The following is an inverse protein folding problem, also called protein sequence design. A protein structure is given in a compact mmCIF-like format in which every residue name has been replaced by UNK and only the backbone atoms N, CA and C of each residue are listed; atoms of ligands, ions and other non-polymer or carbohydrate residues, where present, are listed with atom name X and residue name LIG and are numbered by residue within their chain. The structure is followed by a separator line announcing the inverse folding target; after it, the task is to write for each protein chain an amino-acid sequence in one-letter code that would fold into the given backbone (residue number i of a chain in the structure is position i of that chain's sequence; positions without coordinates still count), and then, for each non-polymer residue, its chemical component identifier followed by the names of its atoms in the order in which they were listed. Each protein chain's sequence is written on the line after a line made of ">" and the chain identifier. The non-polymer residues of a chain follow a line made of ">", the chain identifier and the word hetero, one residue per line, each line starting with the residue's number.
data_IF_599841536047
#
_entry.id   IF_599841536047
#
_cell.length_a   1.000
_cell.length_b   1.000
_cell.length_c   1.000
_cell.angle_alpha   90.00
_cell.angle_beta   90.00
_cell.angle_gamma   90.00
#
_symmetry.space_group_name_H-M   'P 1'
#
loop_
_entity.id
_entity.type
_entity.pdbx_description
1 polymer ?
#
# COMPACT_ATOMS: atom_id res chain seq x y z
N UNK A 1 23.11 40.34 8.88
CA UNK A 1 22.98 40.21 7.43
C UNK A 1 23.87 38.56 7.20
N UNK A 2 23.58 37.49 6.76
CA UNK A 2 24.59 36.76 6.32
C UNK A 2 25.35 37.39 5.22
N UNK A 3 27.04 37.13 5.84
CA UNK A 3 27.88 37.58 5.02
C UNK A 3 28.16 36.99 3.48
N UNK A 4 28.22 37.03 2.28
CA UNK A 4 28.70 36.34 1.45
C UNK A 4 30.62 36.41 1.50
N UNK A 5 30.28 34.82 1.36
CA UNK A 5 32.07 34.08 1.38
C UNK A 5 32.71 33.92 -0.23
N UNK A 6 33.72 34.65 -0.70
CA UNK A 6 34.06 34.27 -2.01
C UNK A 6 34.60 32.88 -1.72
N UNK A 7 34.64 31.58 -2.99
CA UNK A 7 34.88 30.43 -2.72
C UNK A 7 36.20 30.65 -3.62
N UNK A 8 37.20 29.24 -3.86
CA UNK A 8 37.89 28.89 -4.21
C UNK A 8 37.82 29.37 -6.17
N UNK A 9 36.85 28.91 -6.18
CA UNK A 9 35.93 28.37 -7.55
C UNK A 9 36.28 29.97 -8.52
N UNK A 10 35.73 31.06 -7.53
CA UNK A 10 36.10 32.47 -7.96
C UNK A 10 34.55 32.42 -7.87
N UNK A 11 33.30 31.77 -7.77
CA UNK A 11 31.78 32.54 -7.05
C UNK A 11 32.12 32.90 -5.78
N UNK A 12 30.75 33.22 -5.01
CA UNK A 12 30.29 33.81 -3.77
C UNK A 12 29.45 33.09 -3.45
N UNK A 13 29.17 32.32 -1.85
CA UNK A 13 28.38 31.97 -1.05
C UNK A 13 27.75 32.33 -0.45
N UNK A 14 26.35 32.99 -0.22
CA UNK A 14 25.93 32.89 1.56
C UNK A 14 25.76 31.86 1.97
N UNK A 15 25.46 31.93 2.95
CA UNK A 15 24.95 30.64 4.03
C UNK A 15 23.21 31.88 4.71
N UNK A 16 22.48 31.05 4.00
CA UNK A 16 21.19 31.54 5.01
C UNK A 16 20.31 30.80 6.42
N UNK A 17 20.03 30.87 7.28
CA UNK A 17 19.46 30.24 8.33
C UNK A 17 18.24 29.51 8.07
N UNK A 18 18.27 28.22 7.91
CA UNK A 18 16.48 27.48 7.41
C UNK A 18 16.09 27.31 8.71
N UNK A 19 16.79 26.38 9.36
CA UNK A 19 15.72 25.68 11.07
C UNK A 19 16.84 25.24 11.95
N UNK A 20 16.58 25.18 12.98
CA UNK A 20 17.50 24.23 14.34
C UNK A 20 16.48 23.12 14.53
N UNK A 21 17.64 22.02 14.27
CA UNK A 21 16.98 20.73 14.74
C UNK A 21 17.17 20.24 16.31
N UNK A 22 16.26 19.03 16.33
CA UNK A 22 15.80 18.60 17.95
C UNK A 22 16.99 18.72 18.94
N UNK A 23 17.54 18.88 18.20
CA UNK A 23 19.15 18.81 19.21
C UNK A 23 20.42 20.19 19.10
N UNK A 24 19.60 21.19 18.78
CA UNK A 24 19.39 22.02 18.79
C UNK A 24 21.15 22.74 17.90
N UNK A 25 20.86 21.97 16.95
CA UNK A 25 21.47 22.44 15.77
C UNK A 25 21.23 23.06 14.55
N UNK A 26 21.79 24.27 14.46
CA UNK A 26 21.44 25.17 13.18
C UNK A 26 21.69 24.43 12.14
N UNK A 27 20.74 24.23 10.93
CA UNK A 27 20.77 24.32 9.82
C UNK A 27 20.71 25.83 8.97
N UNK A 28 21.86 25.55 7.39
CA UNK A 28 21.47 26.50 6.40
C UNK A 28 21.32 26.20 5.47
N UNK A 29 20.92 26.93 4.74
CA UNK A 29 20.61 26.81 3.10
C UNK A 29 21.76 27.71 2.36
N UNK A 30 21.97 27.08 1.53
CA UNK A 30 23.56 27.61 1.02
C UNK A 30 23.18 28.20 -0.78
N UNK A 31 23.59 29.49 -0.76
CA UNK A 31 23.40 30.35 -1.90
C UNK A 31 24.46 30.73 -3.01
N UNK A 32 24.86 30.38 -3.72
CA UNK A 32 26.03 30.05 -4.63
C UNK A 32 25.85 30.68 -5.93
N UNK A 33 26.39 32.20 -6.29
CA UNK A 33 26.37 33.00 -7.89
C UNK A 33 27.72 33.24 -7.95
N UNK A 34 28.00 34.31 -9.02
CA UNK A 34 29.00 34.09 -9.87
C UNK A 34 29.42 35.45 -9.26
N UNK A 35 28.45 36.57 -8.64
CA UNK A 35 28.67 37.70 -8.11
C UNK A 35 28.29 38.05 -6.66
N UNK A 36 28.50 38.51 -5.76
CA UNK A 36 28.04 39.10 -4.35
C UNK A 36 27.05 39.74 -4.50
N UNK A 37 26.14 40.33 -5.33
CA UNK A 37 24.60 40.89 -5.36
C UNK A 37 24.32 39.87 -5.18
N UNK A 38 24.01 39.14 -6.06
CA UNK A 38 23.05 38.10 -6.76
C UNK A 38 23.36 36.55 -5.33
N UNK A 39 24.26 36.12 -5.00
CA UNK A 39 24.02 35.65 -3.93
C UNK A 39 23.25 36.08 -2.33
N UNK A 40 23.74 37.41 -2.47
CA UNK A 40 23.34 38.10 -1.18
C UNK A 40 21.30 38.43 -1.84
N UNK A 41 21.49 38.46 -2.78
CA UNK A 41 19.84 38.84 -3.61
C UNK A 41 18.81 37.44 -3.21
N UNK A 42 19.72 35.90 -3.53
CA UNK A 42 19.00 34.81 -3.75
C UNK A 42 18.89 34.66 -2.04
N UNK A 43 19.80 35.08 -1.50
CA UNK A 43 19.41 34.72 0.26
C UNK A 43 18.60 35.47 0.83
N UNK A 44 18.97 36.82 0.21
CA UNK A 44 17.37 38.01 1.26
C UNK A 44 15.81 37.30 -0.01
N UNK A 45 16.32 37.54 -1.32
CA UNK A 45 14.83 36.62 -1.54
C UNK A 45 14.04 35.55 -0.60
N UNK A 46 14.94 34.66 -1.09
CA UNK A 46 14.22 33.21 0.36
C UNK A 46 14.19 33.36 1.66
N UNK A 47 14.79 34.69 1.81
CA UNK A 47 14.52 34.78 3.66
C UNK A 47 13.21 35.26 3.42
N UNK A 48 13.07 36.65 2.55
CA UNK A 48 11.64 37.42 2.83
C UNK A 48 10.65 36.12 2.22
N UNK A 49 10.46 35.62 1.02
CA UNK A 49 9.84 34.40 0.77
C UNK A 49 9.23 33.71 1.82
N UNK A 50 10.35 32.96 2.86
CA UNK A 50 10.52 32.34 3.94
C UNK A 50 9.23 33.32 4.85
N UNK A 51 9.42 34.34 5.31
CA UNK A 51 8.90 35.46 6.04
C UNK A 51 7.39 35.78 5.70
N UNK A 52 7.55 35.79 4.45
CA UNK A 52 5.62 36.20 4.00
C UNK A 52 5.05 34.80 3.72
N UNK A 53 5.42 33.69 3.23
CA UNK A 53 5.01 32.50 2.92
C UNK A 53 4.64 31.90 4.81
N UNK A 54 5.23 31.92 5.82
CA UNK A 54 5.24 31.47 7.35
C UNK A 54 3.87 33.01 8.15
N UNK A 55 3.72 34.23 7.09
CA UNK A 55 3.16 35.40 8.24
C UNK A 55 1.49 34.59 6.86
N UNK A 56 1.44 34.19 5.72
CA UNK A 56 0.42 33.76 5.22
C UNK A 56 -0.32 32.59 5.82
N UNK A 57 1.03 31.42 5.83
CA UNK A 57 -0.43 30.63 6.70
C UNK A 57 -0.41 30.27 8.28
N UNK A 58 0.14 31.74 8.88
CA UNK A 58 -0.09 31.36 10.41
C UNK A 58 -1.56 31.72 10.48
N UNK A 59 -2.65 32.46 9.72
CA UNK A 59 -3.66 32.88 9.99
C UNK A 59 -4.25 31.30 9.60
N UNK A 60 -4.06 30.67 8.44
CA UNK A 60 -5.33 29.48 7.86
C UNK A 60 -5.43 28.90 9.61
N UNK A 61 -7.01 27.98 9.61
CA UNK A 61 -6.57 27.03 9.97
C UNK A 61 -6.36 25.10 9.60
N UNK A 62 -6.39 24.34 10.61
CA UNK A 62 -5.79 23.25 9.87
C UNK A 62 -6.72 22.37 8.73
N UNK A 63 -8.10 22.80 8.69
CA UNK A 63 -9.07 22.64 7.63
C UNK A 63 -8.23 23.16 6.68
N UNK A 64 -8.58 24.47 6.34
CA UNK A 64 -7.94 25.11 5.24
C UNK A 64 -6.86 24.73 4.54
N UNK A 65 -5.79 24.68 5.41
CA UNK A 65 -4.44 23.89 4.90
C UNK A 65 -4.42 22.27 4.41
N UNK A 66 -5.33 21.57 4.93
CA UNK A 66 -5.85 20.23 4.24
C UNK A 66 -6.36 20.70 3.27
N UNK A 67 -7.40 21.19 2.84
CA UNK A 67 -7.73 21.68 1.48
C UNK A 67 -7.19 22.41 0.73
N UNK A 68 -6.19 23.38 0.81
CA UNK A 68 -5.20 23.37 -0.22
C UNK A 68 -4.21 22.58 -0.70
N UNK A 69 -3.44 21.72 0.58
CA UNK A 69 -2.79 20.02 0.32
C UNK A 69 -3.91 19.44 -1.14
N UNK A 70 -4.85 19.15 -0.58
CA UNK A 70 -5.63 17.99 -1.18
C UNK A 70 -5.83 18.90 -2.62
N UNK A 71 -6.08 20.35 -3.14
CA UNK A 71 -6.30 20.81 -4.05
C UNK A 71 -5.27 21.00 -5.09
N UNK A 72 -3.95 20.93 -4.43
CA UNK A 72 -2.74 21.26 -4.74
C UNK A 72 -1.96 19.65 -5.30
N UNK A 73 -2.81 18.84 -5.07
CA UNK A 73 -2.51 17.12 -5.72
C UNK A 73 -3.62 16.82 -6.35
N UNK A 74 -4.70 17.51 -6.34
CA UNK A 74 -5.74 16.80 -6.93
C UNK A 74 -6.05 16.39 -8.86
N UNK A 75 -4.86 17.20 -9.17
CA UNK A 75 -4.43 17.06 -10.53
C UNK A 75 -3.36 16.04 -11.21
N UNK A 76 -2.26 15.15 -9.96
CA UNK A 76 -1.48 14.58 -9.92
C UNK A 76 -2.15 13.13 -9.31
N UNK A 77 -2.70 12.87 -8.09
CA UNK A 77 -3.00 11.81 -7.14
C UNK A 77 -4.20 11.30 -8.11
N UNK A 78 -4.42 9.85 -8.09
CA UNK A 78 -5.06 9.09 -8.24
C UNK A 78 -6.41 9.55 -7.39
N UNK A 79 -7.89 9.30 -7.99
CA UNK A 79 -8.95 9.84 -7.79
C UNK A 79 -9.48 8.65 -6.11
N UNK A 80 -9.00 8.24 -6.12
CA UNK A 80 -8.97 7.27 -4.87
C UNK A 80 -8.04 7.41 -4.03
N UNK A 81 -7.10 8.39 -3.90
CA UNK A 81 -6.25 8.70 -3.03
C UNK A 81 -6.34 10.43 -2.25
N UNK A 82 -7.28 11.09 -3.37
CA UNK A 82 -7.81 12.42 -3.15
C UNK A 82 -9.13 12.11 -2.35
N UNK A 83 -10.41 11.14 -2.65
CA UNK A 83 -11.09 10.73 -1.89
C UNK A 83 -10.78 10.49 -0.56
N UNK A 84 -9.61 9.48 -0.50
CA UNK A 84 -8.92 9.20 1.19
C UNK A 84 -8.61 10.23 1.96
N UNK A 85 -7.92 11.33 1.22
CA UNK A 85 -7.62 12.73 1.83
C UNK A 85 -9.05 12.73 2.34
N UNK A 86 -9.94 13.21 1.60
CA UNK A 86 -11.27 13.71 2.27
C UNK A 86 -11.66 13.30 3.10
N UNK A 87 -11.79 11.98 3.26
CA UNK A 87 -12.47 11.06 4.37
C UNK A 87 -11.59 11.48 5.45
N UNK A 88 -10.28 11.29 5.56
CA UNK A 88 -9.05 11.74 6.37
C UNK A 88 -9.56 13.44 6.91
N UNK A 89 -10.13 14.46 5.83
CA UNK A 89 -10.14 15.71 6.39
C UNK A 89 -11.59 15.54 7.33
N UNK A 90 -12.92 14.69 6.59
CA UNK A 90 -13.94 15.28 7.27
C UNK A 90 -14.29 14.25 8.99
N UNK A 91 -12.96 13.28 8.76
CA UNK A 91 -13.61 12.41 10.30
C UNK A 91 -11.93 11.93 10.91
N UNK A 92 -10.98 12.81 10.59
CA UNK A 92 -9.22 12.71 11.46
C UNK A 92 -9.43 13.85 11.98
N UNK A 93 -8.61 13.63 13.51
CA UNK A 93 -8.05 15.00 14.15
C UNK A 93 -9.16 16.12 14.06
N UNK A 94 -10.39 15.94 14.52
CA UNK A 94 -11.33 16.93 14.48
C UNK A 94 -11.32 18.34 15.63
N UNK A 95 -10.76 17.65 16.58
CA UNK A 95 -10.06 18.57 17.64
C UNK A 95 -9.16 19.60 16.87
N UNK A 96 -8.27 19.65 16.31
CA UNK A 96 -7.50 20.09 15.57
C UNK A 96 -7.48 20.81 14.08
N UNK A 97 -8.57 20.51 13.48
CA UNK A 97 -9.28 21.04 12.19
C UNK A 97 -9.75 22.14 12.32
N UNK A 98 -10.39 23.38 13.65
CA UNK A 98 -10.97 24.82 13.59
C UNK A 98 -9.60 25.21 14.00
N UNK A 99 -8.45 24.67 14.49
CA UNK A 99 -7.13 25.30 15.23
C UNK A 99 -6.41 26.13 14.13
N UNK A 100 -6.29 27.56 14.67
CA UNK A 100 -5.27 27.87 13.05
C UNK A 100 -3.52 27.27 13.59
N UNK A 101 -3.05 27.77 12.17
CA UNK A 101 -1.54 26.69 12.42
C UNK A 101 -0.67 27.42 13.54
N UNK A 102 -0.73 28.30 13.74
CA UNK A 102 -0.14 29.29 15.04
C UNK A 102 -0.24 28.60 16.34
N UNK A 103 -1.46 28.09 16.44
CA UNK A 103 -1.80 27.56 17.53
C UNK A 103 -1.35 26.40 17.98
N UNK A 104 -1.19 25.60 16.54
CA UNK A 104 -0.97 23.88 16.62
C UNK A 104 0.32 23.82 16.86
N UNK A 105 0.70 23.10 18.40
CA UNK A 105 2.29 22.52 18.95
C UNK A 105 2.00 20.81 19.03
N UNK A 106 3.23 20.32 19.26
CA UNK A 106 3.45 19.08 19.42
C UNK A 106 2.48 18.52 20.55
N UNK A 107 2.13 18.75 21.87
CA UNK A 107 0.99 18.68 22.69
C UNK A 107 -0.23 18.64 22.02
N UNK A 108 -0.29 19.42 21.28
CA UNK A 108 -2.02 19.49 20.80
C UNK A 108 -2.05 17.95 19.43
N UNK A 109 -1.01 18.06 19.02
CA UNK A 109 -0.94 16.28 18.21
C UNK A 109 -0.77 15.32 18.66
N UNK A 110 0.03 15.72 19.90
CA UNK A 110 -0.35 13.75 20.45
C UNK A 110 -1.24 13.86 21.47
N UNK A 111 -2.46 14.96 21.73
CA UNK A 111 -3.49 14.83 22.44
C UNK A 111 -4.29 14.16 21.14
N UNK A 112 -4.03 14.84 20.16
CA UNK A 112 -5.58 14.35 18.98
C UNK A 112 -4.75 12.98 18.55
N UNK A 113 -3.85 12.45 18.43
CA UNK A 113 -3.39 10.97 18.55
C UNK A 113 -3.81 9.99 19.21
N UNK A 114 -3.60 10.29 20.85
CA UNK A 114 -4.55 9.70 21.42
C UNK A 114 -5.87 9.61 21.79
N UNK A 115 -6.14 10.43 21.48
CA UNK A 115 -7.84 10.30 21.52
C UNK A 115 -8.54 9.64 19.88
N UNK A 116 -7.71 9.87 18.74
CA UNK A 116 -8.06 8.70 17.60
C UNK A 116 -7.60 7.48 18.08
N UNK A 117 -6.91 6.76 18.59
CA UNK A 117 -5.83 5.62 19.32
C UNK A 117 -6.99 5.02 19.75
N UNK A 118 -8.13 5.42 20.97
CA UNK A 118 -8.89 5.16 21.52
C UNK A 118 -10.30 4.32 20.46
N UNK A 119 -10.36 4.80 19.44
CA UNK A 119 -11.46 4.34 18.50
C UNK A 119 -11.45 3.61 17.20
N UNK A 120 -9.74 4.21 16.66
CA UNK A 120 -9.74 3.31 15.48
C UNK A 120 -7.97 2.47 15.60
N UNK A 121 -7.64 1.43 14.52
CA UNK A 121 -6.91 0.86 14.44
C UNK A 121 -5.53 1.66 14.50
N UNK A 122 -4.16 1.23 14.78
CA UNK A 122 -2.84 1.60 14.61
C UNK A 122 -2.62 2.08 13.22
N UNK A 123 -2.82 0.96 12.65
CA UNK A 123 -3.03 1.23 10.76
C UNK A 123 -3.50 2.53 11.17
N UNK A 124 -4.84 2.81 11.13
CA UNK A 124 -5.52 3.76 10.99
C UNK A 124 -5.23 5.12 10.95
N UNK A 125 -4.73 4.54 12.56
CA UNK A 125 -4.03 6.65 13.31
C UNK A 125 -2.74 7.02 12.30
N UNK A 126 -1.82 5.84 12.02
CA UNK A 126 -0.55 5.76 11.73
C UNK A 126 -0.39 6.11 10.14
N UNK A 127 -1.36 6.18 9.24
CA UNK A 127 -1.94 6.64 7.96
C UNK A 127 -2.75 7.93 8.16
N UNK A 128 -3.09 8.45 8.72
CA UNK A 128 -3.94 9.94 9.13
C UNK A 128 -2.94 10.59 9.64
N UNK A 129 -2.19 9.91 10.27
CA UNK A 129 -0.65 10.90 11.16
C UNK A 129 0.10 10.98 10.18
N UNK A 130 0.34 10.11 9.11
CA UNK A 130 0.86 10.33 7.89
C UNK A 130 0.56 11.78 7.02
N UNK A 131 -0.46 11.69 6.63
CA UNK A 131 -1.12 12.90 5.54
C UNK A 131 -1.25 14.55 7.11
N UNK A 132 -1.50 13.95 7.95
CA UNK A 132 -1.21 15.32 8.68
C UNK A 132 -0.04 15.72 9.03
N UNK A 133 1.21 15.13 9.03
CA UNK A 133 2.62 15.21 8.93
C UNK A 133 3.28 15.49 7.56
N UNK A 134 2.15 15.61 6.48
CA UNK A 134 2.62 15.99 4.90
C UNK A 134 2.10 17.29 4.97
N UNK A 135 0.53 17.89 5.45
CA UNK A 135 -0.05 18.62 5.52
C UNK A 135 0.82 19.79 6.33
N UNK A 136 1.74 19.39 7.74
CA UNK A 136 2.30 20.43 8.64
C UNK A 136 3.56 20.70 7.86
N UNK A 137 4.04 19.58 7.29
CA UNK A 137 5.65 19.77 6.69
C UNK A 137 5.69 20.88 5.15
N UNK A 138 4.05 21.02 4.68
CA UNK A 138 3.73 22.12 3.71
C UNK A 138 3.61 23.68 4.51
N UNK A 139 2.58 23.46 5.40
CA UNK A 139 2.31 24.58 6.05
C UNK A 139 2.37 25.30 6.98
N UNK A 140 3.37 24.19 7.71
CA UNK A 140 4.08 25.01 9.17
C UNK A 140 5.38 24.02 9.15
N UNK A 141 6.53 24.04 8.60
CA UNK A 141 7.85 23.46 8.10
C UNK A 141 8.52 23.81 9.13
N UNK A 142 8.42 24.70 9.99
CA UNK A 142 9.15 24.79 11.71
C UNK A 142 8.85 24.05 12.86
N UNK A 143 7.96 23.28 12.63
CA UNK A 143 6.98 22.34 13.65
C UNK A 143 7.83 21.17 13.40
N UNK A 144 8.70 20.35 14.25
CA UNK A 144 9.14 19.21 14.05
C UNK A 144 8.33 18.61 14.93
N UNK A 145 8.01 17.41 14.48
CA UNK A 145 7.40 16.41 15.13
C UNK A 145 7.80 14.84 15.56
N UNK A 146 7.50 15.10 16.93
CA UNK A 146 7.88 14.01 17.84
C UNK A 146 6.86 13.24 18.57
N UNK A 147 5.78 13.21 17.26
CA UNK A 147 4.52 11.94 18.23
C UNK A 147 4.85 11.06 18.17
N UNK A 148 4.41 10.35 19.48
CA UNK A 148 4.70 8.70 19.64
C UNK A 148 3.33 7.80 19.14
N UNK A 149 3.43 7.25 18.22
CA UNK A 149 2.35 6.48 17.51
C UNK A 149 2.11 5.31 18.31
N UNK A 150 0.88 4.91 18.03
CA UNK A 150 0.79 3.34 18.76
C UNK A 150 1.40 2.17 17.68
N UNK A 151 1.45 1.55 18.60
CA UNK A 151 2.31 0.08 17.74
C UNK A 151 1.96 -0.26 16.62
N UNK A 152 2.67 -0.73 15.85
CA UNK A 152 2.24 -1.55 14.53
C UNK A 152 1.99 -3.00 15.16
N UNK A 153 1.02 -2.93 15.03
CA UNK A 153 0.44 -4.70 14.89
C UNK A 153 0.40 -5.61 13.91
N UNK A 154 1.14 -6.64 13.82
CA UNK A 154 1.20 -6.97 12.78
C UNK A 154 -0.08 -7.84 12.27
N UNK A 155 -0.15 -7.84 11.38
CA UNK A 155 -1.65 -8.21 10.43
C UNK A 155 -1.49 -10.15 10.49
N UNK A 156 -2.60 -10.53 11.33
CA UNK A 156 -2.99 -11.58 11.64
C UNK A 156 -4.04 -12.16 9.85
N UNK A 157 -3.14 -13.00 9.30
CA UNK A 157 -3.64 -13.36 7.51
C UNK A 157 -4.23 -14.72 7.88
N UNK A 158 -5.82 -14.70 7.87
CA UNK A 158 -6.79 -15.68 7.77
C UNK A 158 -6.51 -16.44 6.08
N UNK A 159 -6.29 -17.04 5.63
CA UNK A 159 -6.09 -17.74 4.64
C UNK A 159 -7.19 -18.75 4.49
N UNK A 160 -8.26 -18.58 2.95
CA UNK A 160 -8.96 -19.77 3.19
C UNK A 160 -8.52 -21.24 2.65
N UNK A 161 -9.31 -22.22 3.28
CA UNK A 161 -8.65 -23.65 2.75
C UNK A 161 -9.20 -24.14 1.42
N UNK A 162 -8.93 -24.83 0.70
CA UNK A 162 -9.25 -25.63 -0.30
C UNK A 162 -10.68 -26.63 -0.11
N UNK A 163 -11.25 -26.52 1.15
CA UNK A 163 -12.23 -26.93 1.38
C UNK A 163 -13.46 -26.31 1.76
N UNK A 164 -13.03 -25.01 2.33
CA UNK A 164 -13.97 -23.34 2.10
C UNK A 164 -13.73 -23.35 0.56
N UNK A 165 -13.07 -22.98 -0.23
CA UNK A 165 -13.52 -22.73 -1.48
C UNK A 165 -14.39 -23.70 -2.50
N UNK A 166 -13.93 -24.52 -2.43
CA UNK A 166 -14.86 -26.05 -2.84
C UNK A 166 -16.24 -25.65 -2.53
N UNK A 167 -16.50 -24.80 -1.33
CA UNK A 167 -17.68 -24.89 -0.11
C UNK A 167 -18.48 -23.88 -1.26
N UNK A 168 -17.75 -22.82 -0.96
CA UNK A 168 -18.55 -21.40 -1.90
C UNK A 168 -18.16 -21.44 -3.42
N UNK A 169 -17.43 -22.30 -3.71
CA UNK A 169 -17.80 -22.74 -5.33
C UNK A 169 -19.37 -23.90 -5.53
N UNK A 170 -19.21 -24.33 -4.71
CA UNK A 170 -20.98 -25.13 -4.71
C UNK A 170 -21.69 -24.62 -4.92
N UNK A 171 -22.20 -23.50 -3.74
CA UNK A 171 -23.27 -22.74 -3.33
C UNK A 171 -22.93 -21.40 -4.32
N UNK A 172 -21.80 -21.36 -4.97
CA UNK A 172 -21.73 -19.59 -6.13
C UNK A 172 -23.11 -19.73 -7.30
N UNK A 173 -23.79 -18.69 -7.03
CA UNK A 173 -24.32 -18.31 -8.42
C UNK A 173 -23.36 -18.22 -9.64
N UNK A 174 -23.87 -18.30 -10.98
CA UNK A 174 -23.14 -18.16 -12.09
C UNK A 174 -22.29 -16.49 -12.26
N UNK A 175 -23.08 -15.78 -11.43
CA UNK A 175 -22.47 -14.10 -11.10
C UNK A 175 -21.04 -14.20 -10.49
N UNK A 176 -20.84 -14.95 -8.83
CA UNK A 176 -19.57 -14.92 -8.39
C UNK A 176 -18.92 -15.86 -8.78
N UNK A 177 -19.25 -16.94 -9.49
CA UNK A 177 -18.67 -18.34 -9.46
C UNK A 177 -17.31 -18.01 -9.88
N UNK A 178 -17.23 -17.51 -11.38
CA UNK A 178 -16.35 -17.34 -12.35
C UNK A 178 -15.15 -15.98 -11.15
N UNK A 179 -15.88 -15.19 -11.18
CA UNK A 179 -14.55 -13.93 -10.18
C UNK A 179 -14.14 -14.73 -8.89
N UNK A 180 -14.34 -16.22 -8.37
CA UNK A 180 -13.92 -16.69 -7.24
C UNK A 180 -13.05 -17.89 -7.89
N UNK A 181 -13.32 -18.07 -8.82
CA UNK A 181 -12.00 -19.05 -10.03
C UNK A 181 -11.23 -18.33 -10.17
N UNK A 182 -11.09 -16.92 -10.67
CA UNK A 182 -10.30 -16.26 -11.09
C UNK A 182 -9.59 -15.46 -10.21
N UNK A 183 -9.80 -15.27 -9.04
CA UNK A 183 -9.31 -14.78 -8.15
C UNK A 183 -8.00 -15.99 -6.80
N UNK A 184 -8.97 -17.21 -6.93
CA UNK A 184 -8.35 -18.26 -6.09
C UNK A 184 -7.38 -18.90 -7.33
N UNK A 185 -7.01 -19.23 -8.35
CA UNK A 185 -6.79 -19.88 -9.14
C UNK A 185 -5.57 -18.79 -10.62
N UNK A 186 -6.00 -17.99 -10.15
CA UNK A 186 -5.70 -16.81 -11.46
C UNK A 186 -4.82 -15.67 -10.58
N UNK A 187 -5.33 -15.27 -9.56
CA UNK A 187 -4.78 -14.23 -8.40
C UNK A 187 -5.22 -12.88 -9.10
N UNK A 188 -6.62 -13.18 -9.57
CA UNK A 188 -6.45 -11.62 -9.87
C UNK A 188 -7.39 -10.98 -8.99
N UNK A 189 -7.23 -9.53 -9.19
CA UNK A 189 -7.80 -8.58 -7.88
C UNK A 189 -9.11 -8.18 -8.59
N UNK A 190 -10.20 -7.58 -7.54
CA UNK A 190 -11.35 -8.03 -7.63
C UNK A 190 -11.51 -6.51 -8.70
N UNK A 191 -10.77 -5.56 -8.90
CA UNK A 191 -10.87 -4.57 -10.00
C UNK A 191 -10.02 -4.89 -11.48
N UNK A 192 -9.48 -5.69 -11.21
CA UNK A 192 -8.96 -6.67 -12.63
C UNK A 192 -10.29 -7.67 -13.25
N UNK A 193 -11.06 -8.45 -12.28
CA UNK A 193 -11.94 -9.29 -12.30
C UNK A 193 -13.43 -8.00 -13.18
N UNK A 194 -13.35 -7.19 -12.63
CA UNK A 194 -14.58 -6.67 -13.04
C UNK A 194 -14.12 -5.55 -14.45
N UNK A 195 -12.86 -5.50 -14.45
CA UNK A 195 -12.73 -4.76 -15.71
C UNK A 195 -12.44 -5.90 -17.07
N UNK A 196 -11.78 -7.02 -16.91
CA UNK A 196 -11.99 -8.44 -18.48
C UNK A 196 -13.17 -7.88 -19.27
N UNK A 197 -12.39 -8.29 -20.40
CA UNK A 197 -13.59 -8.73 -21.50
C UNK A 197 -13.30 -9.85 -21.92
N UNK A 198 -14.33 -10.51 -22.55
CA UNK A 198 -14.04 -11.66 -23.78
C UNK A 198 -12.63 -11.28 -24.57
N UNK A 199 -12.38 -10.32 -24.87
CA UNK A 199 -11.22 -10.33 -25.27
C UNK A 199 -10.13 -10.78 -24.79
N UNK A 200 -9.91 -10.45 -23.64
CA UNK A 200 -8.97 -10.41 -22.88
C UNK A 200 -8.51 -12.53 -22.29
N UNK A 201 -9.66 -13.05 -23.16
CA UNK A 201 -9.90 -14.55 -22.32
C UNK A 201 -8.84 -15.09 -24.04
N UNK A 202 -7.85 -16.10 -23.81
CA UNK A 202 -7.28 -16.50 -24.52
C UNK A 202 -7.61 -18.23 -24.76
N UNK A 203 -7.27 -19.10 -25.22
CA UNK A 203 -7.11 -20.32 -24.89
C UNK A 203 -6.29 -20.94 -23.87
N UNK A 204 -5.02 -20.41 -23.36
CA UNK A 204 -4.26 -20.69 -22.38
C UNK A 204 -4.35 -20.13 -21.13
N UNK A 205 -5.16 -19.25 -21.20
CA UNK A 205 -5.45 -18.29 -19.57
C UNK A 205 -6.31 -16.44 -20.02
N UNK A 206 -5.99 -15.82 -19.45
CA UNK A 206 -6.49 -14.33 -19.29
C UNK A 206 -5.32 -13.33 -19.28
N UNK A 207 -5.38 -12.48 -20.01
CA UNK A 207 -4.35 -11.17 -19.90
C UNK A 207 -5.25 -9.96 -19.03
N UNK A 208 -4.10 -9.88 -18.35
CA UNK A 208 -4.77 -8.60 -17.18
C UNK A 208 -3.67 -7.36 -17.78
N UNK A 209 -4.29 -6.25 -17.79
CA UNK A 209 -4.10 -5.07 -18.69
C UNK A 209 -4.98 -3.87 -17.90
N UNK A 210 -6.16 -3.96 -17.47
CA UNK A 210 -6.83 -3.40 -16.80
C UNK A 210 -7.30 -3.10 -15.17
N UNK A 211 -8.21 -2.59 -14.72
CA UNK A 211 -8.55 -2.38 -13.70
C UNK A 211 -10.11 -1.46 -13.11
N UNK A 212 -10.80 -1.90 -12.76
CA UNK A 212 -12.18 -0.94 -12.66
C UNK A 212 -12.13 -0.66 -11.41
N UNK A 213 -12.08 0.82 -11.29
CA UNK A 213 -11.99 1.67 -10.35
C UNK A 213 -13.18 2.94 -10.45
N UNK A 214 -13.57 3.44 -8.71
CA UNK A 214 -14.51 4.14 -8.96
C UNK A 214 -13.70 5.70 -9.35
N UNK A 215 -14.64 6.63 -10.37
CA UNK A 215 -14.15 8.14 -10.29
C UNK A 215 -14.32 8.85 -9.03
N UNK A 216 -14.37 9.79 -9.12
CA UNK A 216 -15.04 11.02 -7.84
C UNK A 216 -16.26 11.33 -8.06
N UNK A 217 -17.31 10.88 -9.23
CA UNK A 217 -18.80 10.71 -9.15
C UNK A 217 -19.34 9.45 -8.40
N UNK A 218 -18.79 8.45 -7.92
CA UNK A 218 -18.63 7.14 -7.97
C UNK A 218 -18.75 6.25 -9.01
N UNK A 219 -18.60 6.84 -10.61
CA UNK A 219 -19.05 6.44 -11.81
C UNK A 219 -17.63 4.82 -11.55
N UNK A 220 -17.98 3.50 -12.09
CA UNK A 220 -16.96 3.13 -12.72
C UNK A 220 -16.26 3.38 -13.91
N UNK A 221 -15.17 3.56 -13.68
CA UNK A 221 -14.06 3.49 -15.14
C UNK A 221 -12.99 2.71 -15.18
N UNK A 222 -12.71 2.65 -16.47
CA UNK A 222 -11.69 1.57 -16.52
C UNK A 222 -10.19 2.09 -16.94
N UNK A 223 -9.43 1.93 -16.17
CA UNK A 223 -7.92 2.18 -16.02
C UNK A 223 -7.05 1.17 -16.32
N UNK A 224 -5.45 1.70 -16.97
CA UNK A 224 -4.50 0.83 -17.16
C UNK A 224 -4.17 0.59 -15.39
N UNK A 225 -3.32 -0.63 -15.25
CA UNK A 225 -3.00 -0.81 -14.01
C UNK A 225 -1.73 0.27 -13.35
N UNK A 226 -1.74 0.30 -12.11
CA UNK A 226 -0.81 1.42 -11.53
C UNK A 226 0.37 1.43 -11.43
N UNK A 227 0.62 -0.25 -11.86
CA UNK A 227 2.23 -0.60 -12.04
C UNK A 227 2.30 -1.49 -13.09
N UNK A 228 3.54 -1.80 -13.62
CA UNK A 228 3.87 -2.42 -14.67
C UNK A 228 3.96 -3.62 -14.48
N UNK A 229 4.05 -4.39 -13.10
CA UNK A 229 3.51 -5.70 -13.02
C UNK A 229 1.72 -5.66 -12.78
N UNK A 230 1.28 -4.95 -12.90
CA UNK A 230 -0.06 -5.57 -13.14
C UNK A 230 -0.41 -5.92 -14.52
N UNK A 231 0.80 -5.10 -15.95
CA UNK A 231 0.27 -6.12 -16.77
C UNK A 231 1.10 -7.80 -17.00
N UNK A 232 0.05 -8.33 -17.11
CA UNK A 232 0.50 -9.70 -17.15
C UNK A 232 -0.58 -10.70 -17.75
N UNK A 233 0.29 -12.33 -18.10
CA UNK A 233 -0.76 -12.95 -18.43
C UNK A 233 -0.55 -14.19 -17.42
N UNK A 234 -2.19 -14.72 -17.42
CA UNK A 234 -2.27 -15.59 -16.25
C UNK A 234 -2.53 -16.72 -16.97
N UNK A 235 -1.83 -18.43 -16.75
CA UNK A 235 -2.47 -19.22 -16.87
C UNK A 235 -3.65 -20.08 -16.47
N UNK A 236 -4.51 -19.96 -16.85
CA UNK A 236 -5.63 -20.92 -16.59
C UNK A 236 -5.69 -22.53 -16.74
N UNK A 237 -6.67 -22.94 -16.03
CA UNK A 237 -6.49 -24.66 -16.80
C UNK A 237 -8.20 -24.57 -17.87
N UNK A 238 -7.92 -25.55 -18.61
CA UNK A 238 -8.96 -25.28 -19.82
C UNK A 238 -10.65 -25.29 -19.54
N UNK A 239 -11.01 -26.14 -18.65
CA UNK A 239 -12.30 -26.16 -17.48
C UNK A 239 -12.57 -24.85 -17.24
N UNK A 240 -11.65 -23.74 -16.51
CA UNK A 240 -11.71 -22.49 -15.89
C UNK A 240 -11.93 -21.39 -16.87
N UNK A 241 -11.07 -21.87 -18.17
CA UNK A 241 -11.25 -21.01 -19.32
C UNK A 241 -12.56 -21.53 -20.22
N UNK A 242 -12.69 -22.23 -19.99
CA UNK A 242 -14.41 -22.17 -20.59
C UNK A 242 -15.19 -21.86 -19.69
N UNK A 243 -15.17 -21.69 -18.95
CA UNK A 243 -16.55 -21.25 -17.35
C UNK A 243 -16.26 -19.88 -17.88
N UNK A 244 -14.69 -18.78 -17.64
CA UNK A 244 -14.48 -17.80 -18.05
C UNK A 244 -15.56 -17.38 -19.81
N UNK A 245 -15.44 -18.18 -20.44
CA UNK A 245 -15.54 -17.51 -22.10
C UNK A 245 -17.29 -17.31 -22.25
N UNK A 246 -17.86 -18.63 -21.28
CA UNK A 246 -19.32 -18.44 -21.24
C UNK A 246 -19.43 -17.48 -20.18
N UNK A 247 -19.28 -16.99 -19.00
CA UNK A 247 -19.36 -15.56 -18.10
C UNK A 247 -20.27 -14.42 -18.94
N UNK A 248 -21.20 -14.55 -18.39
CA UNK A 248 -22.20 -12.95 -19.45
C UNK A 248 -21.94 -12.39 -18.39
N UNK A 249 -21.26 -12.02 -17.41
CA UNK A 249 -21.60 -10.60 -16.35
C UNK A 249 -20.09 -9.50 -16.31
N UNK A 250 -19.25 -9.79 -17.51
CA UNK A 250 -18.32 -8.75 -17.94
C UNK A 250 -18.50 -7.50 -17.95
N UNK A 251 -17.60 -6.78 -17.35
CA UNK A 251 -17.88 -5.23 -16.76
C UNK A 251 -18.73 -4.83 -15.31
N UNK A 252 -18.80 -5.82 -14.72
CA UNK A 252 -19.48 -6.14 -13.30
C UNK A 252 -18.86 -5.02 -12.24
N UNK A 253 -19.74 -4.24 -11.46
CA UNK A 253 -19.16 -3.29 -10.56
C UNK A 253 -18.48 -3.52 -9.60
N UNK A 254 -17.19 -3.38 -8.99
CA UNK A 254 -16.47 -3.87 -7.81
C UNK A 254 -17.42 -4.10 -6.60
N UNK A 255 -18.45 -3.10 -6.23
CA UNK A 255 -18.80 -3.04 -5.03
C UNK A 255 -19.75 -4.43 -5.41
N UNK A 256 -21.07 -4.28 -6.08
CA UNK A 256 -22.03 -5.45 -6.77
C UNK A 256 -21.05 -6.56 -6.37
N UNK A 257 -20.17 -6.72 -6.82
CA UNK A 257 -18.97 -8.41 -6.84
C UNK A 257 -18.87 -8.76 -5.02
N UNK A 258 -18.30 -7.37 -4.61
CA UNK A 258 -18.26 -7.89 -2.89
C UNK A 258 -19.05 -8.23 -2.44
N UNK A 259 -20.50 -7.19 -2.57
CA UNK A 259 -21.71 -7.55 -1.76
C UNK A 259 -22.14 -9.17 -2.00
N UNK A 260 -21.95 -9.36 -3.45
CA UNK A 260 -22.48 -10.80 -3.59
C UNK A 260 -20.95 -12.11 -2.83
N UNK A 261 -19.57 -11.44 -2.96
CA UNK A 261 -19.09 -12.78 -2.46
C UNK A 261 -19.39 -12.59 -1.16
N UNK A 262 -19.55 -11.05 -0.38
CA UNK A 262 -19.82 -11.22 1.48
C UNK A 262 -20.85 -12.25 1.52
N UNK A 263 -21.77 -12.22 0.73
CA UNK A 263 -22.96 -12.80 1.43
C UNK A 263 -23.22 -13.88 0.88
N UNK A 264 -22.20 -14.59 -0.24
CA UNK A 264 -22.20 -15.92 -0.05
C UNK A 264 -21.25 -16.69 1.04
N UNK A 265 -20.34 -15.90 1.43
CA UNK A 265 -19.28 -16.37 2.94
C UNK A 265 -19.94 -16.46 3.80
N UNK A 266 -21.58 -15.85 3.84
CA UNK A 266 -22.57 -15.73 4.99
C UNK A 266 -23.28 -17.12 4.82
N UNK A 267 -23.60 -17.23 3.60
CA UNK A 267 -24.47 -18.18 3.43
C UNK A 267 -23.87 -19.23 3.91
N UNK A 268 -22.63 -20.16 3.31
CA UNK A 268 -21.93 -21.18 3.47
C UNK A 268 -21.43 -21.23 4.87
N UNK A 269 -21.92 -20.44 5.69
CA UNK A 269 -20.94 -20.22 7.45
C UNK A 269 -19.26 -20.47 7.50
N UNK A 270 -19.04 -19.75 6.47
CA UNK A 270 -17.07 -19.98 6.63
C UNK A 270 -16.64 -19.23 7.33
N UNK A 271 -15.59 -19.22 7.68
CA UNK A 271 -14.77 -17.98 8.80
C UNK A 271 -15.12 -16.86 7.40
N UNK A 272 -14.93 -15.38 8.08
CA UNK A 272 -15.28 -14.04 7.38
C UNK A 272 -13.87 -14.06 6.82
N UNK A 273 -13.74 -13.85 5.12
CA UNK A 273 -12.65 -13.81 4.88
C UNK A 273 -13.32 -12.72 3.20
N UNK A 274 -12.25 -11.89 3.19
CA UNK A 274 -12.50 -10.67 2.02
C UNK A 274 -12.12 -11.36 0.58
N UNK A 275 -12.87 -10.66 -0.58
CA UNK A 275 -12.41 -11.49 -1.68
C UNK A 275 -11.09 -11.34 -2.06
N UNK A 276 -10.20 -10.46 -1.49
CA UNK A 276 -8.37 -10.36 -1.77
C UNK A 276 -8.00 -11.94 -0.78
N UNK A 277 -8.60 -12.63 -0.03
CA UNK A 277 -7.88 -13.82 0.50
C UNK A 277 -7.89 -14.71 -0.04
N UNK A 278 -8.79 -14.87 -1.37
CA UNK A 278 -8.68 -15.73 -2.43
C UNK A 278 -7.06 -15.59 -3.19
N UNK A 279 -7.03 -14.19 -3.39
CA UNK A 279 -5.42 -13.80 -4.36
C UNK A 279 -4.66 -14.59 -3.24
N UNK A 280 -4.62 -14.41 -1.80
CA UNK A 280 -3.55 -14.94 -0.56
C UNK A 280 -3.60 -16.12 -1.11
N UNK A 281 -4.61 -17.03 -0.81
CA UNK A 281 -4.64 -18.81 -1.31
C UNK A 281 -4.20 -19.01 -2.12
N UNK A 282 -4.26 -18.54 -3.68
CA UNK A 282 -3.45 -18.74 -4.80
C UNK A 282 -1.77 -18.46 -4.59
N UNK A 283 -1.30 -17.55 -3.55
CA UNK A 283 0.31 -17.68 -3.26
C UNK A 283 0.76 -18.45 -2.33
N UNK A 284 -0.30 -19.00 -1.15
CA UNK A 284 0.26 -20.04 -0.35
C UNK A 284 0.18 -21.14 -0.80
N UNK A 285 -1.29 -21.72 -1.66
CA UNK A 285 -1.24 -22.87 -2.16
C UNK A 285 0.49 -23.42 -3.66
N UNK A 286 0.54 -21.84 -4.19
CA UNK A 286 1.44 -22.53 -5.47
C UNK A 286 3.14 -22.10 -4.03
N UNK A 287 2.98 -21.53 -3.02
CA UNK A 287 4.47 -21.94 -2.63
C UNK A 287 4.41 -22.84 -1.83
N UNK A 288 3.63 -23.43 -1.23
CA UNK A 288 3.17 -24.93 -0.93
C UNK A 288 3.52 -26.04 -1.84
N UNK A 289 3.79 -25.51 -3.27
CA UNK A 289 3.97 -26.82 -3.99
C UNK A 289 5.42 -26.52 -4.60
N UNK A 290 6.29 -25.80 -4.04
CA UNK A 290 7.52 -25.26 -4.34
C UNK A 290 7.90 -24.34 -5.55
N UNK A 291 6.45 -23.53 -5.73
CA UNK A 291 6.86 -23.01 -7.42
C UNK A 291 7.72 -21.56 -6.51
N UNK A 292 8.64 -21.27 -7.41
CA UNK A 292 9.53 -19.99 -6.63
C UNK A 292 9.09 -18.54 -6.44
N UNK A 293 9.23 -18.00 -5.51
CA UNK A 293 8.34 -16.99 -4.70
C UNK A 293 8.24 -15.72 -5.95
N UNK A 294 9.74 -15.41 -7.01
CA UNK A 294 9.76 -14.77 -8.17
C UNK A 294 8.53 -14.86 -9.31
N UNK A 295 8.35 -16.21 -9.37
CA UNK A 295 7.29 -16.85 -10.67
C UNK A 295 6.26 -16.23 -10.21
N UNK A 296 5.60 -16.89 -8.63
CA UNK A 296 4.07 -16.46 -7.80
C UNK A 296 4.17 -14.85 -7.74
N UNK A 297 5.19 -13.99 -7.56
CA UNK A 297 4.98 -12.17 -7.38
C UNK A 297 4.70 -11.73 -8.72
N UNK A 298 5.60 -12.67 -9.77
CA UNK A 298 5.08 -11.94 -11.65
C UNK A 298 4.16 -12.57 -11.91
N UNK A 299 3.50 -13.73 -12.06
CA UNK A 299 2.00 -14.10 -12.40
C UNK A 299 1.04 -13.76 -11.42
N UNK A 300 0.61 -13.69 -10.24
CA UNK A 300 0.51 -12.59 -9.22
C UNK A 300 0.21 -10.96 -9.78
N UNK A 301 1.33 -10.47 -10.69
CA UNK A 301 1.19 -9.36 -10.67
C UNK A 301 1.89 -8.40 -9.18
N UNK A 302 2.38 -9.12 -8.33
CA UNK A 302 3.18 -8.30 -6.91
C UNK A 302 3.89 -7.50 -7.55
N UNK A 303 4.47 -6.49 -6.29
CA UNK A 303 5.52 -5.36 -6.89
C UNK A 303 6.46 -6.13 -6.51
N UNK A 304 7.18 -6.84 -5.36
CA UNK A 304 8.38 -7.59 -4.61
C UNK A 304 7.82 -9.15 -3.79
N UNK A 305 8.96 -9.71 -3.77
CA UNK A 305 8.80 -11.00 -3.28
C UNK A 305 8.55 -10.28 -2.04
N UNK A 306 9.05 -9.50 -1.10
CA UNK A 306 9.13 -9.37 0.09
C UNK A 306 7.49 -9.23 0.80
N UNK A 307 6.67 -8.70 -0.50
CA UNK A 307 5.11 -8.36 0.08
C UNK A 307 4.30 -9.56 -0.22
N UNK A 308 5.05 -10.57 -0.88
CA UNK A 308 4.20 -11.90 -0.67
C UNK A 308 4.62 -12.60 0.05
N UNK A 309 6.03 -13.32 0.23
CA UNK A 309 6.54 -13.37 2.15
C UNK A 309 5.73 -13.57 2.97
N UNK A 310 5.27 -11.83 3.25
CA UNK A 310 4.57 -11.52 4.34
C UNK A 310 3.47 -12.20 4.23
N UNK A 311 2.65 -12.71 3.31
CA UNK A 311 1.13 -13.61 2.99
C UNK A 311 1.29 -15.18 3.54
N UNK A 312 1.92 -15.73 3.58
CA UNK A 312 2.31 -16.66 3.20
C UNK A 312 3.42 -17.13 4.92
N UNK A 313 3.69 -16.23 5.30
CA UNK A 313 4.79 -16.62 6.64
C UNK A 313 4.11 -17.03 7.80
N UNK A 314 2.65 -16.70 7.46
CA UNK A 314 2.01 -17.45 9.02
C UNK A 314 1.30 -18.88 8.46
N UNK A 315 1.21 -19.02 6.89
CA UNK A 315 0.93 -20.77 6.64
C UNK A 315 1.91 -21.40 6.99
N UNK A 316 3.13 -20.97 6.96
CA UNK A 316 4.78 -21.48 6.97
C UNK A 316 4.49 -22.11 8.86
N UNK A 317 3.85 -21.12 9.57
CA UNK A 317 4.14 -21.70 10.91
C UNK A 317 2.93 -22.87 11.31
N UNK A 318 2.23 -23.06 10.78
CA UNK A 318 1.03 -24.35 10.50
C UNK A 318 1.31 -25.15 9.68
N UNK A 319 2.70 -25.11 8.69
CA UNK A 319 3.34 -26.42 7.98
C UNK A 319 4.55 -26.79 8.99
N UNK A 320 4.94 -26.30 10.01
CA UNK A 320 6.23 -25.92 10.71
C UNK A 320 6.42 -27.26 10.96
N UNK A 321 5.62 -28.53 11.75
CA UNK A 321 5.91 -29.55 12.20
C UNK A 321 6.30 -30.87 10.35
N UNK A 322 4.92 -30.07 9.71
CA UNK A 322 5.29 -31.19 8.05
C UNK A 322 6.82 -30.95 7.63
N UNK A 323 6.68 -29.49 7.80
CA UNK A 323 8.64 -29.07 7.09
C UNK A 323 9.55 -30.19 8.30
N UNK A 324 9.55 -29.78 9.22
CA UNK A 324 10.51 -30.60 10.18
C UNK A 324 10.61 -31.83 9.82
N UNK A 325 9.89 -32.64 9.93
CA UNK A 325 9.63 -33.83 9.24
C UNK A 325 10.29 -34.21 8.20
N UNK A 326 9.85 -34.07 6.85
CA UNK A 326 10.55 -33.35 5.70
C UNK A 326 11.82 -33.65 6.06
N UNK A 327 12.70 -32.32 6.77
CA UNK A 327 14.44 -31.79 6.53
C UNK A 327 14.64 -33.22 7.41
N UNK A 328 13.76 -33.55 8.74
CA UNK A 328 14.12 -34.81 8.92
C UNK A 328 14.55 -35.83 8.36
N UNK A 329 13.88 -36.38 7.32
CA UNK A 329 14.05 -37.58 6.69
C UNK A 329 14.86 -37.58 5.21
N UNK A 330 15.18 -35.92 4.42
CA UNK A 330 15.97 -35.35 3.98
C UNK A 330 17.03 -36.21 4.74
N UNK A 331 17.91 -35.65 5.59
CA UNK A 331 19.10 -36.17 6.60
C UNK A 331 19.07 -37.27 7.13
N UNK A 332 18.16 -38.07 7.43
CA UNK A 332 17.98 -39.33 7.78
C UNK A 332 18.88 -40.21 6.05
N UNK A 333 18.02 -40.53 5.46
CA UNK A 333 18.30 -40.76 4.02
C UNK A 333 19.47 -40.57 3.45
N UNK A 334 20.25 -39.32 3.49
CA UNK A 334 21.20 -38.88 3.45
C UNK A 334 22.74 -39.63 4.21
N UNK A 335 22.44 -40.07 5.40
CA UNK A 335 23.22 -40.28 6.20
C UNK A 335 23.50 -41.99 6.60
N UNK A 336 21.78 -42.79 6.34
CA UNK A 336 21.73 -44.00 6.39
C UNK A 336 22.35 -44.79 5.30
N UNK A 337 22.91 -44.36 4.06
CA UNK A 337 23.21 -44.75 3.07
C UNK A 337 24.68 -45.26 3.31
N UNK A 338 25.68 -44.58 4.06
CA UNK A 338 27.05 -45.09 4.23
C UNK A 338 26.78 -45.98 5.20
N UNK A 339 26.15 -46.63 5.82
CA UNK A 339 26.60 -47.65 6.83
C UNK A 339 26.48 -49.34 6.30
N UNK A 340 26.19 -49.34 5.10
CA UNK A 340 25.93 -51.10 4.55
C UNK A 340 26.84 -51.14 3.67
N UNK A 341 28.01 -49.77 3.35
CA UNK A 341 28.91 -50.50 2.82
C UNK A 341 30.33 -50.79 3.42
N UNK A 342 30.35 -50.34 5.11
CA UNK A 342 31.38 -50.61 5.13
C UNK A 342 31.41 -52.11 6.25
N UNK A 343 30.38 -52.97 5.87
CA UNK A 343 30.27 -54.14 6.64
C UNK A 343 30.68 -55.66 5.61
N UNK A 344 31.18 -55.26 4.32
CA UNK A 344 31.65 -55.90 3.15
C UNK A 344 32.64 -55.92 2.77
N UNK A 345 33.37 -55.38 3.81
CA UNK A 345 35.10 -54.90 3.48
C UNK A 345 36.28 -55.61 4.46
N UNK A 346 35.41 -56.69 5.50
CA UNK A 346 36.71 -57.60 6.38
C UNK A 346 36.21 -59.04 6.29
#
# INVERSE_FOLDING_TARGET
>A
MANAKKLKSGNWRVLEYDYTDENNKRHYKSFTASTKKEAEYMAKEYSHNKQRGAKTYNDLTLQEAYRRYIDSKSSVLAPSTIDGYEKNLRNDFKMLMPMKLSNINQEHIQLAVNEMSATKSPKSVRNSHGLLSAVLRAYKPQLILTTRLPQKVEPTYTIPTTEEINTLLASASDFIRVPILLASSGSLRRSEVCALTLNDVGDLGVTVNKAAVYDKNNNVVIKPPKTNAGNRFVPLPPHIIKEVKEWKYFGCSPAKLSDSFNRLVQQCNVPHISFHKLRHYFASELHACGIPDKHIAQIGGWKSVAVLQNIYQHTLRDKQEEMNKKIINIFQNNFTADSSNLQNQA
#
